data_IF_652886310243
#
_entry.id   IF_652886310243
#
_cell.length_a   1.000
_cell.length_b   1.000
_cell.length_c   1.000
_cell.angle_alpha   90.00
_cell.angle_beta   90.00
_cell.angle_gamma   90.00
#
_symmetry.space_group_name_H-M   'P 1'
#
loop_
_entity.id
_entity.type
_entity.pdbx_description
1 polymer ?
#
# COMPACT_ATOMS: atom_id res chain seq x y z
N UNK A 1 -21.36 9.81 2.92
CA UNK A 1 -20.36 9.04 2.02
C UNK A 1 -19.69 10.45 0.91
N UNK A 2 -20.36 12.18 0.63
CA UNK A 2 -19.36 13.01 0.05
C UNK A 2 -18.52 13.37 0.84
N UNK A 3 -18.79 13.57 2.29
CA UNK A 3 -17.35 13.63 3.07
C UNK A 3 -16.64 13.00 3.25
N UNK A 4 -16.19 11.77 2.66
CA UNK A 4 -15.32 10.75 2.47
C UNK A 4 -14.63 10.49 1.10
N UNK A 5 -15.46 11.11 -0.02
CA UNK A 5 -15.04 11.62 -1.10
C UNK A 5 -14.35 12.97 -0.94
N UNK A 6 -14.88 13.59 -0.30
CA UNK A 6 -13.86 15.13 -0.30
C UNK A 6 -12.65 14.64 0.21
N UNK A 7 -12.56 14.11 1.82
CA UNK A 7 -11.41 14.05 2.29
C UNK A 7 -10.47 13.50 1.36
N UNK A 8 -10.73 12.06 0.32
CA UNK A 8 -9.63 11.76 -0.04
C UNK A 8 -9.16 12.24 -1.32
N UNK A 9 -10.19 13.25 -1.78
CA UNK A 9 -9.25 13.61 -3.05
C UNK A 9 -8.53 15.25 -2.17
N UNK A 10 -8.72 15.26 -1.18
CA UNK A 10 -7.72 16.47 -0.22
C UNK A 10 -6.99 15.48 0.45
N UNK A 11 -6.80 14.37 0.77
CA UNK A 11 -5.75 13.57 0.53
C UNK A 11 -4.92 13.05 -0.40
N UNK A 12 -5.04 12.87 -2.13
CA UNK A 12 -4.52 12.97 -3.08
C UNK A 12 -3.87 14.07 -3.07
N UNK A 13 -4.54 15.33 -3.29
CA UNK A 13 -3.92 16.71 -3.42
C UNK A 13 -2.64 16.90 -2.93
N UNK A 14 -3.15 16.46 -1.56
CA UNK A 14 -1.39 16.98 -0.13
C UNK A 14 -0.59 15.79 -1.03
N UNK A 15 -0.95 14.59 -0.76
CA UNK A 15 0.50 13.15 -0.95
C UNK A 15 0.62 13.53 -2.34
N UNK A 16 0.16 14.38 -3.35
CA UNK A 16 0.97 14.84 -4.66
C UNK A 16 1.82 15.73 -4.19
N UNK A 17 1.84 17.03 -3.84
CA UNK A 17 2.46 17.82 -3.21
C UNK A 17 3.15 17.10 -2.56
N UNK A 18 3.65 16.51 -1.64
CA UNK A 18 4.33 15.63 -0.79
C UNK A 18 5.25 14.97 -1.56
N UNK A 19 4.68 14.55 -2.60
CA UNK A 19 5.95 13.67 -3.34
C UNK A 19 6.81 14.47 -4.35
N UNK A 20 6.01 15.35 -5.29
CA UNK A 20 6.46 16.42 -5.73
C UNK A 20 8.23 16.96 -4.93
N UNK A 21 7.75 17.27 -3.63
CA UNK A 21 8.49 18.17 -3.19
C UNK A 21 9.66 17.08 -2.61
N UNK A 22 9.39 15.65 -2.36
CA UNK A 22 10.75 14.57 -2.22
C UNK A 22 10.24 13.42 -2.85
N UNK A 23 10.33 13.16 -3.85
CA UNK A 23 9.85 12.58 -4.74
C UNK A 23 10.96 10.97 -3.93
N UNK A 24 11.59 10.85 -3.68
CA UNK A 24 12.85 9.28 -3.42
C UNK A 24 12.20 9.31 -1.68
N UNK A 25 11.49 9.48 -1.17
CA UNK A 25 10.83 9.46 0.08
C UNK A 25 9.86 7.93 0.06
N UNK A 26 10.74 6.74 0.29
CA UNK A 26 9.57 5.79 0.46
C UNK A 26 8.47 6.25 0.88
N UNK A 27 8.09 6.56 2.07
CA UNK A 27 6.98 7.35 2.82
C UNK A 27 5.76 7.83 2.12
N UNK A 28 6.67 8.88 1.33
CA UNK A 28 5.34 9.59 0.56
C UNK A 28 4.93 8.75 -0.74
N UNK A 29 5.72 8.13 -1.08
CA UNK A 29 5.21 7.24 -2.07
C UNK A 29 4.02 6.04 -1.40
N UNK A 30 4.59 5.44 -0.37
CA UNK A 30 3.75 4.42 0.35
C UNK A 30 2.08 5.26 0.21
N UNK A 31 1.98 6.38 1.01
CA UNK A 31 0.83 7.27 0.67
C UNK A 31 0.22 7.46 0.10
N UNK A 32 0.58 7.95 -1.11
CA UNK A 32 0.52 7.85 -2.31
C UNK A 32 -0.79 6.74 -3.17
N UNK A 33 0.14 5.51 -2.69
CA UNK A 33 -0.01 4.79 -3.67
C UNK A 33 -1.83 3.89 -2.40
N UNK A 34 -0.88 3.99 -1.43
CA UNK A 34 -2.31 3.85 -0.17
C UNK A 34 -3.50 4.35 -0.69
N UNK A 35 -3.45 6.05 -0.69
CA UNK A 35 -4.68 6.73 -1.15
C UNK A 35 -5.45 6.36 -2.56
N UNK A 36 -4.70 6.22 -3.02
CA UNK A 36 -4.73 5.78 -4.96
C UNK A 36 -5.44 4.31 -4.47
N UNK A 37 -5.31 3.65 -3.98
CA UNK A 37 -5.53 2.33 -3.89
C UNK A 37 -7.84 2.65 -3.44
N UNK A 38 -7.14 3.11 -1.93
CA UNK A 38 -8.59 3.85 -1.33
C UNK A 38 -9.47 4.20 -2.20
N UNK A 39 -8.91 4.84 -3.22
CA UNK A 39 -10.05 5.41 -4.47
C UNK A 39 -10.13 4.65 -5.63
N UNK A 40 -10.14 3.54 -5.36
CA UNK A 40 -9.90 2.46 -6.63
C UNK A 40 -8.99 2.52 -7.57
N UNK A 41 -7.92 3.10 -8.01
CA UNK A 41 -6.67 3.04 -8.53
C UNK A 41 -5.82 2.17 -8.09
N UNK A 42 -6.08 0.70 -8.42
CA UNK A 42 -5.11 -0.28 -8.34
C UNK A 42 -4.25 -0.31 -9.12
N UNK A 43 -4.12 0.05 -10.57
CA UNK A 43 -2.96 0.31 -11.75
C UNK A 43 -1.79 1.17 -10.77
N UNK A 44 -1.93 2.30 -10.66
CA UNK A 44 -1.18 3.77 -10.50
C UNK A 44 -0.72 3.12 -8.70
N UNK A 45 -1.58 2.77 -7.95
CA UNK A 45 -1.49 2.43 -6.01
C UNK A 45 -0.02 1.26 -6.25
N UNK A 46 -0.39 0.45 -7.11
CA UNK A 46 0.89 -0.58 -7.24
C UNK A 46 1.70 -0.12 -7.97
N UNK A 47 2.45 1.17 -8.71
CA UNK A 47 3.17 1.63 -9.33
C UNK A 47 3.87 2.19 -8.19
N UNK A 48 2.98 3.19 -7.10
CA UNK A 48 3.85 4.24 -6.59
C UNK A 48 4.38 3.36 -5.08
N UNK A 49 3.24 2.01 -4.52
CA UNK A 49 3.95 1.09 -3.72
C UNK A 49 5.22 0.10 -3.59
N UNK A 50 5.19 -0.04 -5.56
CA UNK A 50 6.57 -0.62 -5.37
C UNK A 50 7.83 0.00 -5.64
N UNK A 51 7.78 1.61 -6.15
CA UNK A 51 9.23 2.58 -6.07
C UNK A 51 9.06 2.82 -4.30
N UNK A 52 7.95 2.75 -3.34
CA UNK A 52 8.37 2.75 -1.93
C UNK A 52 9.23 1.65 -1.46
N UNK A 53 8.99 0.48 -2.31
CA UNK A 53 9.50 -0.98 -1.79
C UNK A 53 10.91 -0.97 -2.66
N UNK A 54 11.36 -0.15 -3.99
CA UNK A 54 12.60 -0.36 -4.02
C UNK A 54 13.58 0.39 -3.52
N UNK A 55 13.14 1.40 -2.77
CA UNK A 55 13.78 2.34 -1.80
C UNK A 55 14.07 1.61 -0.41
N UNK A 56 12.97 1.27 0.32
CA UNK A 56 12.61 0.78 1.73
C UNK A 56 11.84 -0.29 1.60
N UNK A 57 13.02 -1.70 1.56
CA UNK A 57 12.29 -3.05 1.41
C UNK A 57 11.67 -3.88 2.78
N UNK A 58 12.06 -3.56 3.91
CA UNK A 58 11.89 -4.05 4.95
C UNK A 58 10.89 -3.16 6.00
N UNK A 59 9.89 -2.71 5.11
CA UNK A 59 8.96 -1.85 6.30
C UNK A 59 7.73 -2.86 6.25
N UNK A 60 7.21 -3.61 7.16
CA UNK A 60 6.26 -4.58 7.03
C UNK A 60 4.81 -3.64 6.87
N UNK A 61 4.99 -2.81 6.87
CA UNK A 61 3.57 -2.25 6.66
C UNK A 61 3.16 -1.31 5.09
N UNK A 62 4.13 -1.31 4.30
CA UNK A 62 4.55 -1.06 2.86
C UNK A 62 3.95 -2.51 2.07
N UNK A 63 4.79 -3.51 3.09
CA UNK A 63 4.85 -5.19 2.44
C UNK A 63 3.60 -5.30 2.41
N UNK A 64 2.30 -5.08 4.14
CA UNK A 64 1.02 -5.43 3.70
C UNK A 64 0.10 -4.68 2.87
N UNK A 65 0.48 -3.43 2.69
CA UNK A 65 0.01 -2.68 1.27
C UNK A 65 -0.34 -3.20 -0.07
N UNK A 66 0.84 -3.42 -0.24
CA UNK A 66 1.34 -4.26 -1.61
C UNK A 66 0.77 -5.81 -1.87
N UNK A 67 0.79 -6.16 -0.65
CA UNK A 67 -0.41 -7.35 -0.38
C UNK A 67 -1.72 -7.05 -1.13
N UNK A 68 -2.23 -6.27 -0.62
CA UNK A 68 -3.63 -5.78 -0.25
C UNK A 68 -3.64 -4.92 -1.55
N UNK A 69 -3.10 -4.69 -2.16
CA UNK A 69 -3.25 -3.68 -3.81
C UNK A 69 -3.30 -5.33 -4.61
N UNK A 70 -2.22 -6.02 -4.64
CA UNK A 70 -2.01 -7.46 -5.39
C UNK A 70 -3.32 -8.20 -5.13
N UNK A 71 -4.02 -8.58 -3.97
CA UNK A 71 -5.16 -9.25 -3.98
C UNK A 71 -6.51 -8.37 -4.87
N UNK A 72 -6.43 -6.95 -4.45
CA UNK A 72 -7.41 -5.97 -5.33
C UNK A 72 -7.68 -6.12 -7.06
N UNK A 73 -6.02 -6.66 -7.20
CA UNK A 73 -5.82 -6.93 -8.61
C UNK A 73 -5.99 -8.25 -8.91
N UNK A 74 -6.54 -9.43 -8.32
CA UNK A 74 -6.88 -10.60 -8.32
C UNK A 74 -5.47 -11.33 -8.72
N UNK A 75 -4.42 -10.60 -8.06
CA UNK A 75 -3.14 -11.63 -8.08
C UNK A 75 -2.55 -12.17 -6.37
N UNK A 76 -2.89 -13.11 -6.21
CA UNK A 76 -3.20 -13.59 -5.03
C UNK A 76 -2.10 -14.67 -4.57
N UNK A 77 -1.60 -15.16 -5.28
CA UNK A 77 0.04 -15.48 -5.58
C UNK A 77 1.07 -14.38 -5.05
N UNK A 78 1.24 -13.12 -5.52
CA UNK A 78 2.36 -12.23 -4.89
C UNK A 78 1.24 -11.75 -4.00
N UNK A 79 0.12 -11.44 -3.45
CA UNK A 79 -0.63 -10.54 -2.31
C UNK A 79 -0.09 -11.66 -1.35
N UNK A 80 -0.23 -12.83 -1.14
CA UNK A 80 0.35 -13.90 0.13
C UNK A 80 2.12 -13.60 -0.02
N UNK A 81 2.28 -13.88 -0.90
CA UNK A 81 4.12 -13.84 -0.98
C UNK A 81 4.61 -12.10 -0.14
N UNK A 82 4.17 -11.23 -0.14
CA UNK A 82 4.37 -9.79 0.58
C UNK A 82 3.63 -10.09 1.89
N UNK A 83 2.35 -9.77 1.64
CA UNK A 83 1.62 -10.56 3.62
C UNK A 83 2.96 -11.46 4.17
N UNK A 84 3.36 -12.71 3.48
CA UNK A 84 4.20 -13.57 4.37
C UNK A 84 5.33 -12.69 4.61
N UNK A 85 6.41 -11.79 3.80
CA UNK A 85 7.40 -11.18 4.14
C UNK A 85 6.88 -9.93 5.38
N UNK A 86 5.84 -9.58 5.52
CA UNK A 86 5.51 -8.21 6.35
C UNK A 86 5.59 -8.83 7.92
N UNK A 87 4.38 -10.36 7.50
CA UNK A 87 4.79 -11.26 8.82
C UNK A 87 5.62 -11.53 9.51
N UNK A 88 6.79 -12.16 8.42
CA UNK A 88 7.79 -12.31 9.03
C UNK A 88 8.64 -11.30 9.83
N UNK A 89 8.40 -9.69 9.59
CA UNK A 89 8.85 -8.64 10.18
C UNK A 89 8.23 -8.19 11.17
N UNK A 90 7.13 -8.52 11.65
CA UNK A 90 6.60 -8.15 12.46
C UNK A 90 5.21 -9.86 13.15
N UNK A 91 6.34 -10.66 13.52
CA UNK A 91 5.68 -12.00 14.18
C UNK A 91 3.94 -11.37 15.24
N UNK A 92 3.09 -11.99 14.96
CA UNK A 92 1.93 -11.86 15.54
C UNK A 92 0.82 -10.89 15.17
N UNK A 93 1.22 -10.59 14.15
CA UNK A 93 0.55 -9.11 13.38
C UNK A 93 -1.38 -10.29 13.39
N UNK A 94 -2.33 -10.09 13.63
CA UNK A 94 -3.28 -10.74 13.79
C UNK A 94 -4.11 -10.80 12.13
N UNK A 95 -4.27 -9.53 12.13
CA UNK A 95 -4.50 -8.81 10.80
C UNK A 95 -3.42 -10.09 9.45
N UNK A 96 -2.26 -9.87 9.61
CA UNK A 96 -1.63 -10.90 8.59
C UNK A 96 -1.75 -12.15 8.63
N UNK A 97 -1.79 -12.61 9.93
CA UNK A 97 -2.15 -14.17 9.79
C UNK A 97 -3.37 -14.66 9.38
N UNK A 98 -4.53 -13.88 9.79
CA UNK A 98 -5.84 -13.69 8.88
C UNK A 98 -5.44 -13.40 7.28
N UNK A 99 -5.11 -13.12 6.89
CA UNK A 99 -4.94 -12.47 4.96
C UNK A 99 -4.01 -13.57 4.41
N UNK A 100 -3.44 -14.24 5.51
CA UNK A 100 -2.50 -15.54 5.27
C UNK A 100 -3.47 -16.77 5.20
N UNK A 101 -4.49 -16.81 5.88
CA UNK A 101 -5.60 -18.25 6.50
C UNK A 101 -6.47 -18.02 5.60
N UNK A 102 -6.27 -16.92 4.85
CA UNK A 102 -7.76 -17.07 3.77
C UNK A 102 -7.57 -17.91 2.40
N UNK A 103 -8.44 -18.65 2.09
CA UNK A 103 -8.49 -19.30 1.37
C UNK A 103 -8.18 -19.09 0.14
#
# INVERSE_FOLDING_TARGET
LVERNEQLNLALELSRKAVQLVPESAAYLDTMGWILFRIGNNTMALDYIKQSIEIENDNAIVLEHLGDVYKSNNNISSAKTYWKKAFNINPGNEELEKKLSAP
#
